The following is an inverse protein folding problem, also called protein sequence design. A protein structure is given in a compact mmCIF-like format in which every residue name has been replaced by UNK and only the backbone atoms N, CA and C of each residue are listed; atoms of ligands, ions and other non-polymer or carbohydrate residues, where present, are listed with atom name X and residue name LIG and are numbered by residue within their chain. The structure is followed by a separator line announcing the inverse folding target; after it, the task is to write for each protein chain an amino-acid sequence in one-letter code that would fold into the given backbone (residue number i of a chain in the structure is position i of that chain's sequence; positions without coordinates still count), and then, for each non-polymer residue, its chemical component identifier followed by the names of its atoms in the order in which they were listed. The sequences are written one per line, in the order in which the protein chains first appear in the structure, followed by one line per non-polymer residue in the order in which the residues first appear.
data_IF_364717088497
#
_entry.id   IF_364717088497
#
_cell.length_a   1.000
_cell.length_b   1.000
_cell.length_c   1.000
_cell.angle_alpha   90.00
_cell.angle_beta   90.00
_cell.angle_gamma   90.00
#
_symmetry.space_group_name_H-M   'P 1'
#
loop_
_entity.id
_entity.type
_entity.pdbx_description
1 polymer ?
#
# COMPACT_ATOMS: atom_id res chain seq x y z
N UNK A 1 -6.72 -13.15 31.83
CA UNK A 1 -6.83 -13.94 31.01
C UNK A 1 -7.30 -12.12 30.05
N UNK A 2 -5.92 -12.47 28.50
CA UNK A 2 -6.00 -11.37 27.65
C UNK A 2 -6.88 -9.70 27.53
N UNK A 3 -5.43 -9.10 27.82
CA UNK A 3 -5.20 -7.44 27.53
C UNK A 3 -5.31 -7.81 26.09
N UNK A 4 -5.86 -7.05 25.14
CA UNK A 4 -6.02 -6.70 23.70
C UNK A 4 -4.33 -6.07 23.54
N UNK A 5 -3.55 -6.86 22.60
CA UNK A 5 -2.65 -6.12 21.71
C UNK A 5 -2.83 -4.86 20.85
N UNK A 6 -2.77 -3.70 21.79
CA UNK A 6 -2.80 -2.43 21.57
C UNK A 6 -1.29 -1.45 21.50
N UNK A 7 0.01 -2.46 20.99
CA UNK A 7 1.20 -1.96 20.72
C UNK A 7 1.39 -2.00 19.26
N UNK A 8 1.40 -1.04 18.78
CA UNK A 8 2.33 -0.41 17.58
C UNK A 8 1.71 0.42 16.20
N UNK A 9 0.76 0.79 16.15
CA UNK A 9 0.43 1.72 15.02
C UNK A 9 0.48 3.40 14.64
N UNK A 10 1.54 3.60 15.85
CA UNK A 10 1.61 4.95 15.53
C UNK A 10 3.11 5.25 15.07
N UNK A 11 4.03 4.31 14.19
CA UNK A 11 4.99 4.45 13.24
C UNK A 11 4.49 4.51 12.00
N UNK A 12 4.13 4.04 11.72
CA UNK A 12 3.56 3.53 9.98
C UNK A 12 3.20 4.94 9.35
N UNK A 13 3.01 5.78 10.14
CA UNK A 13 1.89 7.19 9.57
C UNK A 13 2.26 7.65 8.81
N UNK A 14 4.12 7.56 7.95
CA UNK A 14 4.74 8.71 7.60
C UNK A 14 5.96 7.77 7.00
N UNK A 15 5.42 6.67 6.55
CA UNK A 15 6.83 5.75 5.72
C UNK A 15 6.12 6.43 4.19
N UNK A 16 7.16 6.59 3.37
CA UNK A 16 6.76 6.93 2.38
C UNK A 16 7.42 6.13 1.07
N UNK A 17 7.31 6.17 -0.15
CA UNK A 17 8.07 5.33 -1.40
C UNK A 17 8.81 6.49 -2.04
N UNK A 18 10.29 7.01 -2.21
CA UNK A 18 10.15 7.64 -3.47
C UNK A 18 10.16 8.11 -4.19
N UNK A 19 9.92 9.57 -4.79
CA UNK A 19 8.81 9.78 -5.82
C UNK A 19 7.03 9.52 -5.76
N UNK A 20 7.01 8.97 -3.77
CA UNK A 20 4.78 8.89 -4.36
C UNK A 20 4.92 9.21 -3.24
N UNK A 21 3.72 10.25 -3.53
CA UNK A 21 3.40 11.73 -2.82
C UNK A 21 2.58 10.69 -1.43
N UNK A 22 1.69 9.91 -0.82
CA UNK A 22 1.04 9.64 0.28
C UNK A 22 1.58 8.46 0.77
N UNK A 23 2.08 8.44 2.19
CA UNK A 23 2.33 8.00 3.13
C UNK A 23 1.59 6.41 3.16
N UNK A 24 2.19 5.32 3.55
CA UNK A 24 1.59 3.90 3.15
C UNK A 24 0.07 3.94 3.63
N UNK A 25 0.11 4.56 5.18
CA UNK A 25 -1.02 4.32 5.67
C UNK A 25 -2.02 4.96 5.19
N UNK A 26 -2.24 5.99 3.99
CA UNK A 26 -3.32 5.84 3.60
C UNK A 26 -3.76 5.37 2.31
N UNK A 27 -2.98 4.15 2.10
CA UNK A 27 -3.47 3.13 0.96
C UNK A 27 -4.46 2.40 1.44
N UNK A 28 -5.43 1.70 0.89
CA UNK A 28 -6.07 0.65 0.95
C UNK A 28 -5.63 -0.39 0.42
N UNK A 29 -6.09 -0.48 -0.66
CA UNK A 29 -5.40 -1.60 -1.72
C UNK A 29 -4.92 -0.74 -3.33
N UNK A 30 -4.63 -2.24 -4.37
CA UNK A 30 -3.81 -2.38 -5.41
C UNK A 30 -3.78 -3.01 -6.34
N UNK A 31 -3.70 -2.51 -7.37
CA UNK A 31 -3.88 -3.61 -8.42
C UNK A 31 -2.98 -2.97 -9.54
N UNK A 32 -1.96 -4.04 -10.51
CA UNK A 32 -0.99 -4.15 -10.82
C UNK A 32 -1.52 -4.55 -12.10
N UNK A 33 -1.37 -3.26 -13.23
CA UNK A 33 -1.72 -3.70 -15.03
C UNK A 33 -0.96 -3.09 -15.75
N UNK A 34 0.01 -3.82 -16.53
CA UNK A 34 0.84 -3.64 -17.26
C UNK A 34 2.40 -2.37 -16.74
N UNK A 35 2.67 -2.83 -15.78
CA UNK A 35 3.74 -1.84 -15.01
C UNK A 35 2.78 -0.71 -14.55
N UNK A 36 1.47 -0.68 -14.32
CA UNK A 36 0.94 0.37 -13.61
C UNK A 36 -0.17 -0.06 -12.31
N UNK A 37 0.52 1.33 -11.48
CA UNK A 37 -0.11 0.99 -10.19
C UNK A 37 -1.38 1.56 -10.53
N UNK A 38 -2.68 0.41 -9.88
CA UNK A 38 -3.86 1.38 -9.60
C UNK A 38 -3.88 1.25 -8.22
N UNK A 39 -4.05 2.51 -7.56
CA UNK A 39 -4.19 2.30 -5.74
C UNK A 39 -4.99 2.83 -5.25
N UNK A 40 -6.29 2.52 -4.23
CA UNK A 40 -7.33 2.93 -3.89
C UNK A 40 -6.63 3.59 -2.34
N UNK A 41 -6.82 4.93 -2.38
CA UNK A 41 -6.66 5.04 -0.93
C UNK A 41 -7.84 4.92 -0.23
N UNK A 42 -7.89 4.79 1.14
CA UNK A 42 -8.68 4.95 2.61
C UNK A 42 -9.75 6.27 2.38
N UNK A 43 -9.26 7.37 1.59
CA UNK A 43 -9.95 8.54 1.19
C UNK A 43 -11.49 8.60 0.05
N UNK A 44 -10.97 7.19 -0.42
CA UNK A 44 -11.95 6.68 -1.22
C UNK A 44 -11.76 7.44 -2.91
N UNK A 45 -10.16 7.85 -3.06
CA UNK A 45 -9.76 8.58 -3.77
C UNK A 45 -8.96 7.56 -4.64
N UNK A 46 -8.58 6.92 -6.11
CA UNK A 46 -8.48 6.14 -6.96
C UNK A 46 -7.12 6.93 -7.55
N UNK A 47 -5.82 6.79 -7.62
CA UNK A 47 -5.00 7.28 -8.14
C UNK A 47 -3.92 5.92 -9.34
N UNK A 48 -3.14 6.86 -10.32
CA UNK A 48 -2.70 5.46 -11.14
C UNK A 48 -0.85 6.24 -10.79
N UNK A 49 -0.28 5.37 -10.45
CA UNK A 49 1.69 5.42 -10.11
C UNK A 49 2.22 4.67 -11.17
N UNK A 50 2.54 4.89 -11.64
CA UNK A 50 4.13 4.47 -12.52
C UNK A 50 5.41 4.58 -12.22
N UNK A 51 6.10 3.66 -10.87
CA UNK A 51 7.14 3.98 -10.67
C UNK A 51 8.07 3.46 -11.52
N UNK A 52 9.72 3.82 -11.54
CA UNK A 52 10.39 3.85 -12.49
C UNK A 52 11.09 2.22 -12.28
N UNK A 53 10.70 1.62 -11.17
CA UNK A 53 10.76 0.54 -10.63
C UNK A 53 9.64 -0.27 -9.91
N UNK A 54 9.17 -1.17 -10.92
CA UNK A 54 8.08 -1.54 -10.23
C UNK A 54 8.32 -2.68 -9.26
N UNK A 55 9.23 -3.78 -9.60
CA UNK A 55 9.49 -4.57 -8.62
C UNK A 55 9.56 -4.17 -6.95
N UNK A 56 10.72 -2.85 -6.91
CA UNK A 56 10.40 -2.21 -5.64
C UNK A 56 9.45 -2.04 -5.06
N UNK A 57 8.54 -1.38 -5.99
CA UNK A 57 7.33 -0.90 -5.07
C UNK A 57 6.20 -1.83 -4.62
N UNK A 58 6.59 -3.20 -5.71
CA UNK A 58 5.34 -3.53 -5.39
C UNK A 58 5.85 -3.99 -4.04
N UNK A 59 7.32 -5.00 -3.72
CA UNK A 59 7.60 -5.68 -2.75
C UNK A 59 7.34 -4.37 -1.34
N UNK A 60 7.39 -2.89 -2.04
CA UNK A 60 7.15 -2.07 -0.76
C UNK A 60 5.60 -2.44 -0.17
N UNK A 61 4.61 -2.00 -1.16
CA UNK A 61 3.20 -2.26 -0.83
C UNK A 61 3.07 -3.52 0.12
N UNK A 62 3.78 -4.75 -0.27
CA UNK A 62 3.46 -6.16 0.17
C UNK A 62 3.96 -6.37 1.87
N UNK A 63 5.29 -5.73 1.79
CA UNK A 63 6.01 -5.23 2.92
C UNK A 63 5.21 -4.62 3.98
N UNK A 64 4.44 -3.79 3.32
CA UNK A 64 3.22 -2.95 4.29
C UNK A 64 1.92 -3.71 4.41
N UNK A 65 1.85 -4.80 3.94
CA UNK A 65 0.67 -5.77 4.60
C UNK A 65 -0.79 -4.46 3.29
N UNK A 66 -0.69 -3.80 2.05
CA UNK A 66 -1.10 -3.09 1.66
C UNK A 66 -1.59 -4.40 0.45
N UNK A 67 -3.24 -4.38 0.70
CA UNK A 67 -3.97 -5.04 0.00
C UNK A 67 -4.08 -5.40 -1.72
N UNK A 68 -3.55 -6.13 -1.91
CA UNK A 68 -3.32 -6.83 -3.79
C UNK A 68 -4.83 -7.26 -4.41
N UNK A 69 -5.44 -6.81 -4.80
CA UNK A 69 -6.89 -6.76 -5.70
C UNK A 69 -6.68 -7.71 -6.42
N UNK A 70 -5.82 -7.95 -7.38
CA UNK A 70 -5.52 -9.02 -8.67
C UNK A 70 -5.43 -10.64 -8.23
N UNK A 71 -4.64 -10.35 -6.67
CA UNK A 71 -4.42 -11.52 -6.00
C UNK A 71 -5.65 -12.71 -5.07
N UNK A 72 -6.47 -11.95 -5.21
CA UNK A 72 -8.23 -12.55 -4.73
C UNK A 72 -8.97 -13.40 -5.27
N UNK A 73 -8.04 -13.63 -6.51
CA UNK A 73 -8.84 -15.00 -7.35
C UNK A 73 -8.23 -15.87 -7.02
N UNK A 74 -7.85 -16.49 -6.11
CA UNK A 74 -7.44 -18.11 -5.94
C UNK A 74 -8.16 -18.43 -4.81
#
# INVERSE_FOLDING_TARGET
MGVALHANNSHMKNTFYPDFKYPVADLSAYSLAIGVFVISLKSDEIIQFKPKDAISFKMWLEKYNVRNVDEEEC
#
